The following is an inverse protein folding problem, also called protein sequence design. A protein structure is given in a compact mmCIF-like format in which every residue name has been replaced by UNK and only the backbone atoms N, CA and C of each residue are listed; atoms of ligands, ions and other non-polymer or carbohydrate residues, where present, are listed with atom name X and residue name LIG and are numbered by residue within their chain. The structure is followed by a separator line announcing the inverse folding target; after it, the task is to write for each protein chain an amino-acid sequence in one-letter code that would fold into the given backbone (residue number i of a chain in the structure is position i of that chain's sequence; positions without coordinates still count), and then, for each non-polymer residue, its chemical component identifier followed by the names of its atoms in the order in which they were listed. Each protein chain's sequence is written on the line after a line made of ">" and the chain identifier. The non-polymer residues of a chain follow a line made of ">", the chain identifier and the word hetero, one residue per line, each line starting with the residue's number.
data_IF_461110098646
#
_entry.id   IF_461110098646
#
_cell.length_a   1.000
_cell.length_b   1.000
_cell.length_c   1.000
_cell.angle_alpha   90.00
_cell.angle_beta   90.00
_cell.angle_gamma   90.00
#
_symmetry.space_group_name_H-M   'P 1'
#
loop_
_entity.id
_entity.type
_entity.pdbx_description
1 polymer ?
#
# COMPACT_ATOMS: atom_id res chain seq x y z
N UNK A 1 5.56 -22.22 43.49
CA UNK A 1 4.89 -23.03 41.77
C UNK A 1 3.64 -22.23 41.42
N UNK A 2 3.46 -21.78 40.96
CA UNK A 2 4.07 -20.34 39.79
C UNK A 2 3.98 -19.15 39.91
N UNK A 3 5.03 -18.57 39.89
CA UNK A 3 4.72 -17.27 39.75
C UNK A 3 4.89 -16.44 38.43
N UNK A 4 3.33 -16.02 38.11
CA UNK A 4 3.25 -15.58 37.01
C UNK A 4 2.38 -13.97 37.58
N UNK A 5 3.62 -12.87 38.25
CA UNK A 5 3.21 -11.55 38.14
C UNK A 5 2.65 -11.11 37.15
N UNK A 6 1.20 -10.44 37.87
CA UNK A 6 0.60 -9.44 37.30
C UNK A 6 1.38 -8.90 36.45
N UNK A 7 0.94 -9.03 35.36
CA UNK A 7 1.10 -8.15 33.87
C UNK A 7 0.04 -7.00 34.32
N UNK A 8 0.24 -6.31 34.98
CA UNK A 8 -0.52 -4.88 35.37
C UNK A 8 -1.29 -4.49 33.78
N UNK A 9 -2.16 -4.12 33.92
CA UNK A 9 -3.27 -3.65 32.71
C UNK A 9 -2.72 -2.11 32.29
N UNK A 10 -1.23 -2.21 32.07
CA UNK A 10 -1.05 -0.89 31.29
C UNK A 10 -1.41 -1.33 30.25
N UNK A 11 -2.99 -0.09 30.58
CA UNK A 11 -3.03 0.47 29.01
C UNK A 11 -2.24 1.12 28.11
N UNK A 12 -1.62 -0.23 27.25
CA UNK A 12 -1.10 0.50 26.32
C UNK A 12 -1.60 1.86 25.32
N UNK A 13 -1.42 2.94 26.24
CA UNK A 13 -2.12 4.41 25.18
C UNK A 13 -0.43 4.35 24.74
N UNK A 14 -0.34 3.20 23.75
CA UNK A 14 0.77 3.95 22.42
C UNK A 14 0.31 4.64 21.39
N UNK A 15 0.12 6.30 21.84
CA UNK A 15 -0.35 6.84 20.78
C UNK A 15 -0.16 6.72 19.55
N UNK A 16 -0.41 5.44 18.70
CA UNK A 16 -0.17 5.20 17.50
C UNK A 16 -0.03 6.63 16.90
N UNK A 17 1.00 6.85 16.43
CA UNK A 17 1.22 8.23 15.27
C UNK A 17 0.77 7.78 14.36
N UNK A 18 0.10 8.69 13.15
CA UNK A 18 -0.58 8.74 12.49
C UNK A 18 0.43 7.76 11.57
N UNK A 19 1.51 8.29 11.31
CA UNK A 19 2.34 7.42 10.19
C UNK A 19 2.86 6.27 10.51
N UNK A 20 2.16 5.57 11.97
CA UNK A 20 3.01 4.28 11.89
C UNK A 20 1.41 3.01 11.58
N UNK A 21 0.26 4.04 12.11
CA UNK A 21 -0.85 3.52 11.39
C UNK A 21 -1.02 3.67 10.27
N UNK A 22 -0.46 4.56 9.11
CA UNK A 22 -0.62 4.22 7.66
C UNK A 22 0.66 3.60 7.35
N UNK A 23 1.94 3.80 7.86
CA UNK A 23 2.67 2.71 7.50
C UNK A 23 2.04 0.64 7.46
N UNK A 24 1.81 0.53 8.46
CA UNK A 24 1.07 -0.53 9.02
C UNK A 24 -0.08 -0.67 8.35
N UNK A 25 -0.93 -0.34 7.28
CA UNK A 25 -1.82 0.27 6.24
C UNK A 25 -1.00 -0.48 5.21
N UNK A 26 -0.16 0.27 4.58
CA UNK A 26 0.41 -0.31 3.50
C UNK A 26 1.16 -1.30 3.37
N UNK A 27 1.57 -2.60 4.36
CA UNK A 27 2.22 -3.52 4.75
C UNK A 27 1.09 -4.43 4.72
N UNK A 28 0.11 -4.22 5.09
CA UNK A 28 -1.24 -5.04 5.21
C UNK A 28 -1.94 -4.94 3.60
N UNK A 29 -1.87 -3.91 3.22
CA UNK A 29 -2.50 -4.09 1.60
C UNK A 29 -1.21 -4.79 0.87
N UNK A 30 0.07 -4.27 0.90
CA UNK A 30 0.85 -5.15 -0.05
C UNK A 30 0.89 -6.60 0.69
N UNK A 31 0.51 -7.19 1.40
CA UNK A 31 0.54 -8.79 2.06
C UNK A 31 -0.94 -9.52 1.18
N UNK A 32 -1.96 -8.13 1.18
CA UNK A 32 -3.43 -9.61 0.51
C UNK A 32 -3.14 -8.68 -0.97
N UNK A 33 -2.98 -7.80 -1.27
CA UNK A 33 -2.18 -8.22 -3.63
C UNK A 33 -1.29 -9.23 -3.55
N UNK A 34 -0.12 -9.56 -2.37
CA UNK A 34 0.58 -10.87 -3.35
C UNK A 34 -0.32 -11.81 -2.88
N UNK A 35 -1.48 -12.02 -2.17
CA UNK A 35 -2.12 -13.15 -1.83
C UNK A 35 -3.14 -13.12 -2.85
N UNK A 36 -3.61 -12.45 -3.46
CA UNK A 36 -4.18 -12.36 -4.52
C UNK A 36 -3.48 -12.59 -5.92
N UNK A 37 -2.21 -12.21 -5.74
CA UNK A 37 -1.31 -12.56 -7.35
C UNK A 37 -1.06 -13.90 -7.16
N UNK A 38 -1.33 -14.50 -6.09
CA UNK A 38 -0.91 -16.28 -6.25
C UNK A 38 -2.14 -17.01 -6.47
N UNK A 39 -3.45 -16.07 -6.44
CA UNK A 39 -4.96 -17.02 -6.78
C UNK A 39 -5.00 -16.46 -8.30
N UNK A 40 -5.02 -15.08 -8.60
CA UNK A 40 -5.42 -14.73 -9.96
C UNK A 40 -4.52 -13.17 -9.93
N UNK A 41 -3.27 -13.97 -10.98
CA UNK A 41 -2.10 -12.71 -11.29
C UNK A 41 -2.87 -11.36 -11.99
N UNK A 42 -4.00 -11.51 -12.63
CA UNK A 42 -3.98 -11.19 -13.68
C UNK A 42 -4.97 -9.27 -13.02
N UNK A 43 -6.18 -10.53 -11.81
CA UNK A 43 -6.50 -9.51 -11.20
C UNK A 43 -5.71 -8.49 -10.34
N UNK A 44 -4.95 -9.23 -9.13
CA UNK A 44 -3.17 -8.30 -9.08
C UNK A 44 -3.15 -6.83 -9.56
N UNK A 45 -2.68 -7.95 -10.81
CA UNK A 45 -2.13 -6.37 -11.67
C UNK A 45 -3.24 -5.55 -11.68
N UNK A 46 -4.25 -5.60 -12.11
CA UNK A 46 -5.37 -4.45 -12.20
C UNK A 46 -5.67 -3.90 -10.84
N UNK A 47 -5.81 -4.11 -10.17
CA UNK A 47 -5.66 -3.63 -8.60
C UNK A 47 -4.59 -2.83 -8.48
N UNK A 48 -3.39 -3.15 -8.80
CA UNK A 48 -2.17 -2.40 -8.49
C UNK A 48 -2.00 -1.32 -9.40
N UNK A 49 -2.55 -1.68 -10.51
CA UNK A 49 -2.77 -0.28 -11.85
C UNK A 49 -3.87 0.63 -11.50
N UNK A 50 -4.80 0.36 -10.64
CA UNK A 50 -6.00 1.14 -10.43
C UNK A 50 -5.34 2.12 -9.11
N UNK A 51 -4.76 1.73 -8.04
CA UNK A 51 -4.06 2.04 -7.49
C UNK A 51 -3.23 3.42 -7.77
N UNK A 52 -2.04 2.78 -8.43
CA UNK A 52 -1.20 4.15 -9.48
C UNK A 52 -2.22 5.20 -10.04
N UNK A 53 -3.69 4.69 -10.23
CA UNK A 53 -4.08 5.95 -11.18
C UNK A 53 -4.58 6.84 -9.92
N UNK A 54 -5.05 6.26 -8.83
CA UNK A 54 -5.65 6.53 -7.70
C UNK A 54 -4.80 7.42 -6.65
N UNK A 55 -3.90 6.97 -6.69
CA UNK A 55 -2.41 7.86 -6.08
C UNK A 55 -2.08 9.19 -6.79
N UNK A 56 -1.89 8.83 -8.36
CA UNK A 56 -1.96 9.85 -9.27
C UNK A 56 -2.73 11.11 -9.19
N UNK A 57 -4.10 10.79 -9.00
CA UNK A 57 -4.61 11.61 -8.89
C UNK A 57 -4.94 12.29 -8.00
N UNK A 58 -4.98 11.91 -6.58
CA UNK A 58 -4.54 12.44 -5.28
C UNK A 58 -3.47 13.07 -5.03
N UNK A 59 -2.17 12.65 -5.76
CA UNK A 59 -0.95 13.58 -5.63
C UNK A 59 -0.83 14.66 -6.91
N UNK A 60 -2.08 15.05 -7.55
CA UNK A 60 -2.30 15.94 -9.13
C UNK A 60 -1.05 15.41 -9.59
N UNK A 61 -0.94 14.59 -9.98
CA UNK A 61 -0.35 14.03 -10.97
C UNK A 61 1.15 13.67 -11.02
N UNK A 62 1.70 14.00 -9.79
CA UNK A 62 3.02 13.53 -9.74
C UNK A 62 3.87 12.08 -9.17
N UNK A 63 2.67 11.03 -9.10
CA UNK A 63 3.09 9.63 -8.69
C UNK A 63 4.48 9.82 -9.11
N UNK A 64 4.60 9.60 -10.34
CA UNK A 64 5.60 9.34 -10.96
C UNK A 64 7.37 9.72 -9.93
N UNK A 65 7.23 10.89 -9.93
CA UNK A 65 8.59 11.41 -9.49
C UNK A 65 8.84 9.97 -8.08
N UNK A 66 7.67 9.17 -7.38
CA UNK A 66 7.87 9.20 -6.12
C UNK A 66 7.90 7.77 -6.22
N UNK A 67 7.68 6.79 -7.66
CA UNK A 67 8.05 5.44 -8.34
C UNK A 67 9.88 5.26 -8.80
N UNK A 68 10.18 4.28 -8.41
CA UNK A 68 11.14 3.14 -9.01
C UNK A 68 11.26 2.05 -9.25
N UNK A 69 12.02 1.98 -10.69
CA UNK A 69 12.13 0.66 -10.65
C UNK A 69 10.66 0.03 -11.50
N UNK A 70 10.58 -1.26 -11.39
CA UNK A 70 8.92 -2.07 -12.10
C UNK A 70 7.94 -1.08 -11.66
N UNK A 71 7.78 -0.48 -10.70
CA UNK A 71 6.63 0.74 -10.27
C UNK A 71 6.27 1.65 -11.21
N UNK A 72 7.63 2.51 -11.96
CA UNK A 72 7.58 3.40 -12.36
C UNK A 72 7.04 3.14 -13.95
N UNK A 73 7.76 1.87 -14.51
CA UNK A 73 7.37 1.40 -15.88
C UNK A 73 5.76 1.09 -15.89
N UNK A 74 5.29 0.78 -14.80
CA UNK A 74 3.95 0.38 -14.85
C UNK A 74 3.12 1.54 -14.69
N UNK A 75 3.33 2.53 -14.03
CA UNK A 75 3.00 3.77 -14.13
C UNK A 75 3.00 4.48 -15.43
N UNK A 76 4.10 4.88 -15.77
CA UNK A 76 3.98 4.96 -17.34
C UNK A 76 3.58 4.14 -18.42
N UNK A 77 3.13 3.32 -18.45
CA UNK A 77 2.38 2.30 -19.08
C UNK A 77 0.94 2.83 -18.62
N UNK A 78 0.73 2.86 -17.62
CA UNK A 78 -1.37 2.82 -17.07
C UNK A 78 -1.71 4.72 -17.44
N UNK A 79 -0.38 5.35 -16.88
CA UNK A 79 -0.48 6.84 -17.17
C UNK A 79 -0.58 7.66 -18.07
N UNK A 80 -0.19 6.57 -19.19
CA UNK A 80 0.44 7.17 -20.54
C UNK A 80 -1.37 7.48 -21.07
N UNK A 81 -1.84 8.96 -21.23
CA UNK A 81 -2.59 9.09 -21.75
C UNK A 81 -2.68 8.71 -23.04
N UNK A 82 -4.21 8.55 -23.38
CA UNK A 82 -4.19 7.96 -25.34
C UNK A 82 -4.02 9.50 -25.83
N UNK A 83 -3.08 9.64 -26.35
CA UNK A 83 -2.82 11.20 -27.45
C UNK A 83 -3.88 11.10 -28.18
N UNK A 84 -5.03 12.44 -27.71
CA UNK A 84 -6.59 12.32 -28.08
C UNK A 84 -6.16 12.51 -29.49
N UNK A 85 -6.17 11.23 -30.61
CA UNK A 85 -6.50 11.68 -32.18
C UNK A 85 -6.95 12.50 -32.37
#
# INVERSE_FOLDING_TARGET
>A
MTDLGQLDDTDIDLAIDEGEADARRATELAARLRRVAAQDPDLAQDLVEGLIVALDQAMGGTIRDHLDGPALGVADRVLRAPEQG
#
